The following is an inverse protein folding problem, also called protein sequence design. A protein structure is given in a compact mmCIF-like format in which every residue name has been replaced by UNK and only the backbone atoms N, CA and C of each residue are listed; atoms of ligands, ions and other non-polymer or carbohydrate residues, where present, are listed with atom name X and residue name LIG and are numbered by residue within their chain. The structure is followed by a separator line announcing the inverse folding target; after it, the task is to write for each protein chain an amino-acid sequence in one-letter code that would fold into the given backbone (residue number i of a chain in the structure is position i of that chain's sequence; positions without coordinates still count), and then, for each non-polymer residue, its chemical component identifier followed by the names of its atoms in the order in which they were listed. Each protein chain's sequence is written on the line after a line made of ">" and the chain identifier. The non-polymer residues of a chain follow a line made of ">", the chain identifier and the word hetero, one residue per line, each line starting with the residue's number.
data_IF_249155910310
#
_entry.id   IF_249155910310
#
_cell.length_a   1.000
_cell.length_b   1.000
_cell.length_c   1.000
_cell.angle_alpha   90.00
_cell.angle_beta   90.00
_cell.angle_gamma   90.00
#
_symmetry.space_group_name_H-M   'P 1'
#
loop_
_entity.id
_entity.type
_entity.pdbx_description
1 polymer ?
#
# COMPACT_ATOMS: atom_id res chain seq x y z
N UNK A 1 -14.60 -36.24 -15.82
CA UNK A 1 -13.74 -34.85 -15.25
C UNK A 1 -13.47 -34.29 -16.67
N UNK A 2 -14.15 -33.41 -17.08
CA UNK A 2 -14.21 -32.41 -18.33
C UNK A 2 -12.75 -31.95 -18.56
N UNK A 3 -12.18 -32.45 -19.57
CA UNK A 3 -10.29 -32.18 -20.39
C UNK A 3 -10.22 -30.66 -20.62
N UNK A 4 -11.21 -30.06 -20.72
CA UNK A 4 -11.78 -28.48 -20.93
C UNK A 4 -11.06 -27.85 -19.17
N UNK A 5 -11.68 -28.70 -18.48
CA UNK A 5 -12.06 -28.18 -16.93
C UNK A 5 -10.26 -28.44 -16.32
N UNK A 6 -9.70 -29.88 -16.79
CA UNK A 6 -8.25 -29.90 -16.65
C UNK A 6 -7.44 -29.10 -16.85
N UNK A 7 -7.44 -28.38 -18.88
CA UNK A 7 -7.14 -27.25 -19.49
C UNK A 7 -6.60 -26.25 -18.32
N UNK A 8 -7.83 -25.70 -18.41
CA UNK A 8 -8.07 -24.55 -17.41
C UNK A 8 -7.35 -24.63 -16.03
N UNK A 9 -7.41 -25.73 -15.03
CA UNK A 9 -6.55 -25.47 -14.20
C UNK A 9 -5.30 -25.68 -14.22
N UNK A 10 -4.56 -26.11 -14.98
CA UNK A 10 -3.00 -25.98 -15.81
C UNK A 10 -2.56 -24.95 -16.25
N UNK A 11 -3.66 -23.99 -17.01
CA UNK A 11 -3.30 -23.10 -17.43
C UNK A 11 -3.42 -21.69 -16.55
N UNK A 12 -4.26 -21.76 -15.16
CA UNK A 12 -4.21 -21.06 -14.18
C UNK A 12 -3.01 -21.32 -13.59
N UNK A 13 -2.48 -22.30 -13.22
CA UNK A 13 -1.64 -22.58 -12.32
C UNK A 13 -0.30 -22.06 -12.23
N UNK A 14 0.17 -22.18 -14.52
CA UNK A 14 1.17 -21.82 -14.79
C UNK A 14 1.58 -19.88 -14.50
N UNK A 15 0.38 -19.41 -14.70
CA UNK A 15 0.36 -17.96 -14.30
C UNK A 15 0.85 -17.28 -12.81
N UNK A 16 -0.19 -18.29 -11.83
CA UNK A 16 0.34 -18.05 -10.10
C UNK A 16 2.19 -18.58 -10.12
N UNK A 17 2.02 -19.59 -10.66
CA UNK A 17 3.73 -20.14 -10.48
C UNK A 17 5.29 -19.81 -11.19
N UNK A 18 5.01 -19.06 -11.84
CA UNK A 18 5.69 -18.42 -12.77
C UNK A 18 6.22 -16.99 -12.57
N UNK A 19 5.96 -16.34 -11.29
CA UNK A 19 6.41 -15.18 -10.48
C UNK A 19 7.53 -15.31 -10.32
N UNK A 20 8.74 -15.00 -10.36
CA UNK A 20 10.04 -14.83 -8.65
C UNK A 20 9.87 -14.35 -8.22
N UNK A 21 8.99 -12.93 -8.34
CA UNK A 21 8.43 -12.03 -6.92
C UNK A 21 6.84 -12.02 -6.91
N UNK A 22 6.43 -11.40 -5.36
CA UNK A 22 5.02 -11.19 -5.11
C UNK A 22 3.94 -12.48 -5.61
N UNK A 23 4.15 -13.56 -5.44
CA UNK A 23 4.24 -15.17 -5.09
C UNK A 23 2.41 -14.99 -4.44
N UNK A 24 1.71 -15.95 -4.63
CA UNK A 24 0.50 -15.70 -3.79
C UNK A 24 1.08 -15.83 -2.46
N UNK A 25 2.10 -16.75 -1.62
CA UNK A 25 2.81 -16.82 -0.32
C UNK A 25 3.33 -15.78 -0.36
N UNK A 26 3.89 -14.84 -0.68
CA UNK A 26 4.52 -13.59 -0.58
C UNK A 26 3.44 -12.43 -0.34
N UNK A 27 2.72 -12.38 -1.06
CA UNK A 27 0.96 -11.49 -1.25
C UNK A 27 0.90 -11.56 0.40
N UNK A 28 0.25 -13.07 0.71
CA UNK A 28 -0.09 -13.20 1.82
C UNK A 28 0.37 -13.17 3.10
N UNK A 29 1.58 -12.82 3.27
CA UNK A 29 2.98 -12.50 4.38
C UNK A 29 2.93 -11.37 4.21
N UNK A 30 2.86 -10.77 3.06
CA UNK A 30 2.49 -9.08 3.35
C UNK A 30 1.32 -8.58 3.18
N UNK A 31 0.04 -9.25 3.59
CA UNK A 31 -1.08 -8.50 3.76
C UNK A 31 -1.58 -8.96 4.99
N UNK A 32 -0.61 -10.12 5.61
CA UNK A 32 -0.85 -10.01 6.98
C UNK A 32 -0.27 -9.45 8.07
N UNK A 33 0.69 -9.08 7.24
CA UNK A 33 1.48 -7.82 8.23
C UNK A 33 1.11 -6.68 7.96
N UNK A 34 0.39 -6.18 7.21
CA UNK A 34 -0.14 -5.12 6.49
C UNK A 34 -1.89 -4.75 7.58
N UNK A 35 -2.21 -5.87 8.04
CA UNK A 35 -3.24 -6.14 8.40
C UNK A 35 -3.14 -6.35 9.72
N UNK A 36 -2.07 -6.36 10.34
CA UNK A 36 -1.74 -6.44 11.60
C UNK A 36 -1.93 -4.83 12.11
N UNK A 37 -1.15 -4.12 11.28
CA UNK A 37 -0.93 -2.40 11.47
C UNK A 37 -2.41 -1.91 11.81
N UNK A 38 -3.60 -2.55 11.37
CA UNK A 38 -4.70 -1.88 11.00
C UNK A 38 -5.78 -2.31 11.96
N UNK A 39 -5.62 -3.30 12.28
CA UNK A 39 -6.78 -4.60 13.19
C UNK A 39 -6.18 -3.84 15.10
N UNK A 40 -4.84 -3.09 15.23
CA UNK A 40 -5.02 -3.09 16.26
C UNK A 40 -5.56 -1.89 17.22
N UNK A 41 -6.46 -1.27 16.79
CA UNK A 41 -7.50 -0.64 17.56
C UNK A 41 -7.20 1.01 17.71
N UNK A 42 -6.11 1.41 17.34
CA UNK A 42 -5.73 2.22 16.76
C UNK A 42 -4.84 3.11 15.65
N UNK A 43 -5.47 2.44 14.62
CA UNK A 43 -4.30 2.40 13.56
C UNK A 43 -4.41 3.74 12.92
N UNK A 44 -5.48 4.64 12.84
CA UNK A 44 -5.48 6.01 12.06
C UNK A 44 -4.05 6.90 12.60
N UNK A 45 -3.99 7.20 14.19
CA UNK A 45 -2.42 7.57 14.22
C UNK A 45 -1.40 6.82 13.97
N UNK A 46 -1.27 5.86 14.33
CA UNK A 46 -0.30 5.15 12.86
C UNK A 46 -0.16 5.72 11.67
N UNK A 47 -1.02 4.92 11.47
CA UNK A 47 -0.70 5.31 9.82
C UNK A 47 -0.27 6.99 9.58
N UNK A 48 -0.93 7.79 10.20
CA UNK A 48 -0.43 9.13 10.35
C UNK A 48 0.79 9.79 10.56
N UNK A 49 1.73 9.13 11.32
CA UNK A 49 2.97 8.95 11.96
C UNK A 49 3.33 8.22 10.74
N UNK A 50 3.18 7.06 10.36
CA UNK A 50 3.78 6.17 9.36
C UNK A 50 4.11 7.32 8.18
N UNK A 51 2.81 7.73 7.60
CA UNK A 51 2.98 8.65 6.05
C UNK A 51 3.74 9.98 6.53
N UNK A 52 3.64 10.41 7.54
CA UNK A 52 4.79 11.56 7.69
C UNK A 52 5.92 11.11 7.31
N UNK A 53 6.79 10.12 7.84
CA UNK A 53 8.00 9.38 7.84
C UNK A 53 8.00 9.44 6.14
N UNK A 54 7.22 8.76 5.69
CA UNK A 54 7.56 8.31 4.46
C UNK A 54 7.50 9.68 3.58
N UNK A 55 6.43 10.16 3.73
CA UNK A 55 6.28 11.94 2.65
C UNK A 55 7.69 12.80 2.97
N UNK A 56 7.93 12.80 4.19
CA UNK A 56 9.10 13.55 4.63
C UNK A 56 10.14 13.06 3.81
N UNK A 57 10.85 11.17 3.64
CA UNK A 57 11.84 11.04 2.97
C UNK A 57 11.59 11.17 1.78
N UNK A 58 10.02 10.99 1.31
CA UNK A 58 10.39 11.35 -0.29
C UNK A 58 10.21 12.50 -0.79
N UNK A 59 10.01 14.03 -0.16
CA UNK A 59 9.94 15.14 -0.26
C UNK A 59 11.72 15.68 -0.01
N UNK A 60 12.36 15.39 0.47
CA UNK A 60 13.91 15.47 0.97
C UNK A 60 14.70 14.81 0.04
N UNK A 61 14.21 13.02 -0.68
CA UNK A 61 15.03 13.22 -2.06
C UNK A 61 14.74 13.55 -3.03
N UNK A 62 13.12 13.60 -3.20
CA UNK A 62 12.83 14.80 -4.81
C UNK A 62 12.34 15.99 -3.72
N UNK A 63 12.72 17.16 -3.61
CA UNK A 63 11.66 18.29 -3.19
C UNK A 63 10.97 18.98 -4.24
N UNK A 64 10.84 18.79 -5.63
CA UNK A 64 10.05 18.97 -6.32
C UNK A 64 8.65 18.36 -6.29
N UNK A 65 8.92 17.57 -5.76
CA UNK A 65 7.39 16.39 -5.48
C UNK A 65 6.60 17.06 -4.64
N UNK A 66 7.01 18.32 -3.61
CA UNK A 66 6.26 18.43 -2.85
C UNK A 66 5.19 19.52 -3.39
N UNK A 67 5.32 20.07 -4.65
CA UNK A 67 4.51 21.08 -5.59
C UNK A 67 3.24 20.26 -5.55
N UNK A 68 3.15 18.80 -5.99
CA UNK A 68 1.83 17.82 -6.46
C UNK A 68 0.94 18.02 -5.28
N UNK A 69 1.28 18.45 -3.81
CA UNK A 69 0.73 18.06 -2.91
C UNK A 69 -0.42 19.49 -2.42
N UNK A 70 -0.21 20.61 -2.99
CA UNK A 70 -0.47 21.89 -2.51
C UNK A 70 -1.77 21.99 -2.13
N UNK A 71 -2.82 21.00 -2.86
CA UNK A 71 -4.36 20.79 -2.68
C UNK A 71 -4.74 20.14 -1.25
N UNK A 72 -3.66 19.40 -0.60
CA UNK A 72 -4.14 19.20 0.58
C UNK A 72 -2.98 19.51 1.80
N UNK A 73 -2.57 20.95 1.44
CA UNK A 73 -1.75 21.43 2.72
C UNK A 73 -0.71 21.12 2.85
N UNK A 74 0.02 20.50 1.68
CA UNK A 74 1.41 19.93 2.49
C UNK A 74 2.70 21.12 3.43
N UNK A 75 2.36 22.04 2.94
CA UNK A 75 2.78 23.53 3.59
C UNK A 75 2.51 23.39 5.53
N UNK A 76 1.72 22.63 5.99
CA UNK A 76 1.85 21.98 7.19
C UNK A 76 1.17 20.79 6.88
N UNK A 77 2.37 19.27 6.95
CA UNK A 77 1.94 18.53 7.05
C UNK A 77 1.06 17.88 8.82
N UNK A 78 1.23 18.81 9.64
CA UNK A 78 0.31 18.42 10.18
C UNK A 78 -1.04 18.95 10.49
N UNK A 79 -1.75 19.70 9.55
CA UNK A 79 -2.72 19.77 9.01
C UNK A 79 -3.79 18.55 8.94
N UNK A 80 -5.46 19.04 9.28
CA UNK A 80 -6.34 18.17 9.02
C UNK A 80 -6.53 17.52 7.76
N UNK A 81 -6.22 18.76 6.68
CA UNK A 81 -6.19 18.49 4.86
C UNK A 81 -5.10 17.70 4.49
N UNK A 82 -4.24 17.21 5.25
CA UNK A 82 -2.52 17.11 5.00
C UNK A 82 -3.15 15.45 5.42
N UNK A 83 -3.43 15.32 6.83
CA UNK A 83 -3.53 13.50 7.47
C UNK A 83 -4.93 13.10 6.82
N UNK A 84 -5.69 13.80 6.67
CA UNK A 84 -6.93 13.44 6.01
C UNK A 84 -6.52 12.78 4.13
N UNK A 85 -5.74 13.57 3.88
CA UNK A 85 -5.14 12.47 2.69
C UNK A 85 -3.84 11.81 2.64
N UNK A 86 -3.21 11.49 3.64
CA UNK A 86 -2.19 10.13 3.81
C UNK A 86 -2.78 9.01 4.52
N UNK A 87 -4.05 9.70 5.58
CA UNK A 87 -5.02 8.55 5.64
C UNK A 87 -5.87 8.05 4.07
N UNK A 88 -5.87 8.74 3.47
CA UNK A 88 -6.29 7.56 1.67
C UNK A 88 -5.73 7.28 1.36
N UNK A 89 -4.20 7.66 1.34
CA UNK A 89 -3.31 6.59 0.42
C UNK A 89 -2.68 5.39 1.27
N UNK A 90 -2.56 5.50 2.61
CA UNK A 90 -2.23 4.79 2.88
C UNK A 90 -3.53 3.47 3.39
N UNK A 91 -4.62 3.86 3.07
CA UNK A 91 -5.76 2.68 3.15
C UNK A 91 -6.63 2.36 1.97
N UNK A 92 -5.64 2.69 0.84
CA UNK A 92 -5.89 2.46 -0.70
C UNK A 92 -5.74 0.94 -1.05
#
# INVERSE_FOLDING_TARGET
>A
MNSLILALVLCGATVALASEHCSYEDADIVMNEWQHVLDGGNSAPILIRTANVIFSAMFEKDPSSRDLFNRVNVADMHSGEFHAHTLRVMTA
#
